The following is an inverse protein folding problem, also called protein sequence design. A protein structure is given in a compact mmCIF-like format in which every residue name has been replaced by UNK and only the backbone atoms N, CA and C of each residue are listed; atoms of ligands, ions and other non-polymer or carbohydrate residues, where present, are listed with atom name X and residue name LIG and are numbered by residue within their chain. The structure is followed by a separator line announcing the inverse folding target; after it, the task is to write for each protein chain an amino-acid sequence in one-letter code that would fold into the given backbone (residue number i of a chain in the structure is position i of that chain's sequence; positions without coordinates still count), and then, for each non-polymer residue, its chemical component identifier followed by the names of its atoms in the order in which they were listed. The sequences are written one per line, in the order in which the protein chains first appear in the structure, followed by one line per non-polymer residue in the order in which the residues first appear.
data_IF_412292345209
#
_entry.id   IF_412292345209
#
_cell.length_a   1.000
_cell.length_b   1.000
_cell.length_c   1.000
_cell.angle_alpha   90.00
_cell.angle_beta   90.00
_cell.angle_gamma   90.00
#
_symmetry.space_group_name_H-M   'P 1'
#
loop_
_entity.id
_entity.type
_entity.pdbx_description
1 polymer ?
#
# COMPACT_ATOMS: atom_id res chain seq x y z
N UNK A 1 63.09 -21.88 -6.16
CA UNK A 1 61.96 -21.54 -5.16
C UNK A 1 60.83 -21.29 -5.71
N UNK A 2 59.50 -21.75 -6.27
CA UNK A 2 58.78 -21.17 -6.72
C UNK A 2 57.86 -20.24 -5.91
N UNK A 3 57.48 -18.89 -5.62
CA UNK A 3 56.68 -18.27 -4.80
C UNK A 3 55.28 -18.27 -5.56
N UNK A 4 54.10 -18.86 -3.76
CA UNK A 4 53.14 -18.68 -4.35
C UNK A 4 51.82 -17.84 -4.36
N UNK A 5 51.41 -16.95 -4.99
CA UNK A 5 50.55 -15.68 -4.72
C UNK A 5 49.07 -16.11 -4.31
N UNK A 6 48.85 -15.87 -2.81
CA UNK A 6 47.78 -16.09 -2.31
C UNK A 6 46.69 -14.85 -2.57
N UNK A 7 45.76 -15.15 -3.34
CA UNK A 7 44.66 -14.01 -3.79
C UNK A 7 43.66 -13.99 -2.26
N UNK A 8 43.48 -12.87 -2.18
CA UNK A 8 42.39 -12.79 -0.64
C UNK A 8 41.30 -12.27 -1.70
N UNK A 9 40.48 -12.88 -1.85
CA UNK A 9 38.86 -12.15 -2.17
C UNK A 9 37.98 -11.71 -1.34
N UNK A 10 37.74 -10.47 -0.84
CA UNK A 10 37.15 -9.62 0.06
C UNK A 10 35.80 -9.99 -0.11
N UNK A 11 35.02 -10.81 0.25
CA UNK A 11 33.31 -10.48 -0.52
C UNK A 11 32.66 -9.16 0.37
N UNK A 12 32.62 -8.11 -0.04
CA UNK A 12 31.59 -7.40 0.65
C UNK A 12 30.28 -7.80 0.11
N UNK A 13 29.60 -8.44 1.52
CA UNK A 13 28.24 -8.39 1.27
C UNK A 13 27.40 -6.80 1.45
N UNK A 14 27.09 -6.05 0.55
CA UNK A 14 26.56 -4.73 0.78
C UNK A 14 25.17 -5.34 1.36
N UNK A 15 24.78 -4.34 2.48
CA UNK A 15 23.65 -4.58 2.98
C UNK A 15 22.34 -3.44 2.13
N UNK A 16 21.76 -4.52 1.42
CA UNK A 16 20.40 -4.05 0.83
C UNK A 16 19.68 -3.90 1.76
N UNK A 17 19.13 -2.49 2.62
CA UNK A 17 18.54 -2.08 3.40
C UNK A 17 17.13 -1.97 1.84
N UNK A 18 16.52 -2.87 2.06
CA UNK A 18 15.22 -2.73 1.39
C UNK A 18 14.38 -1.35 2.16
N UNK A 19 14.21 -0.58 1.23
CA UNK A 19 13.16 0.53 1.66
C UNK A 19 12.00 0.37 2.02
N UNK A 20 11.54 0.63 3.17
CA UNK A 20 9.73 0.17 3.32
C UNK A 20 9.45 1.12 2.41
N UNK A 21 8.70 -0.12 1.59
CA UNK A 21 7.31 0.58 0.15
C UNK A 21 6.11 0.77 1.02
N UNK A 22 5.97 2.46 1.02
CA UNK A 22 5.16 2.84 1.48
C UNK A 22 3.12 3.27 0.38
N UNK A 23 3.68 2.13 -0.68
CA UNK A 23 2.88 2.27 -2.03
C UNK A 23 1.48 1.17 -2.17
N UNK A 24 0.69 1.35 -1.72
CA UNK A 24 -0.47 0.68 -1.84
C UNK A 24 -0.96 0.50 -3.47
N UNK A 25 -1.28 -0.83 -3.60
CA UNK A 25 -2.09 -1.51 -5.08
C UNK A 25 -3.51 -1.98 -5.04
N UNK A 26 -4.29 -1.58 -6.14
CA UNK A 26 -5.63 -1.83 -6.49
C UNK A 26 -5.82 -3.07 -7.30
N UNK A 27 -6.25 -3.78 -6.77
CA UNK A 27 -6.49 -4.99 -8.01
C UNK A 27 -7.89 -5.71 -8.24
N UNK A 28 -8.31 -6.40 -9.48
CA UNK A 28 -9.31 -6.77 -10.11
C UNK A 28 -9.82 -7.53 -9.18
N UNK A 29 -9.18 -8.62 -8.88
CA UNK A 29 -9.43 -9.62 -7.93
C UNK A 29 -9.40 -9.56 -6.18
N UNK A 30 -9.92 -10.26 -5.79
CA UNK A 30 -10.52 -10.59 -4.48
C UNK A 30 -9.10 -10.38 -3.51
N UNK A 31 -8.12 -11.09 -4.09
CA UNK A 31 -6.51 -12.02 -3.42
C UNK A 31 -5.54 -11.19 -4.11
N UNK A 32 -5.41 -9.79 -4.77
CA UNK A 32 -4.31 -9.17 -4.93
C UNK A 32 -3.31 -9.40 -6.02
N UNK A 33 -3.87 -10.46 -7.13
CA UNK A 33 -3.10 -11.21 -8.08
C UNK A 33 -3.06 -10.20 -9.45
N UNK A 34 -4.33 -10.01 -10.24
CA UNK A 34 -4.64 -9.67 -11.00
C UNK A 34 -4.92 -8.38 -11.60
N UNK A 35 -4.59 -7.66 -12.42
CA UNK A 35 -4.56 -6.43 -12.52
C UNK A 35 -4.31 -5.37 -11.75
N UNK A 36 -3.01 -5.69 -11.43
CA UNK A 36 -3.06 -4.51 -10.18
C UNK A 36 -2.46 -3.08 -10.70
N UNK A 37 -3.01 -2.22 -10.09
CA UNK A 37 -2.57 -0.81 -10.18
C UNK A 37 -0.99 -0.31 -10.49
N UNK A 38 -0.84 0.98 -10.63
CA UNK A 38 -0.05 1.56 -9.95
C UNK A 38 0.33 1.47 -8.95
N UNK A 39 1.15 1.83 -8.02
CA UNK A 39 1.68 2.07 -6.69
C UNK A 39 1.09 3.78 -5.97
N UNK A 40 -0.05 3.39 -5.02
CA UNK A 40 -0.41 4.94 -4.34
C UNK A 40 -0.02 5.01 -3.03
N UNK A 41 0.69 6.55 -2.67
CA UNK A 41 1.37 6.40 -1.20
C UNK A 41 0.50 6.83 -0.27
N UNK A 42 0.20 6.14 0.72
CA UNK A 42 -0.14 6.27 1.94
C UNK A 42 -0.41 7.04 2.59
N UNK A 43 0.84 7.69 2.94
CA UNK A 43 0.94 9.27 3.21
C UNK A 43 0.84 10.29 2.61
N UNK A 44 0.87 10.48 1.19
CA UNK A 44 0.91 11.16 0.87
C UNK A 44 -0.38 11.21 -0.65
N UNK A 45 -1.93 11.11 -0.31
CA UNK A 45 -2.98 9.95 -0.96
C UNK A 45 -4.12 11.50 -1.47
N UNK A 46 -3.63 11.91 -2.56
CA UNK A 46 -4.80 12.69 -3.39
C UNK A 46 -6.30 11.63 -3.27
N UNK A 47 -6.93 12.47 -3.77
CA UNK A 47 -7.91 11.96 -4.17
C UNK A 47 -7.68 10.62 -5.54
N UNK A 48 -8.14 9.28 -5.91
CA UNK A 48 -7.86 8.55 -6.90
C UNK A 48 -9.63 8.21 -7.37
N UNK A 49 -9.84 7.92 -8.76
CA UNK A 49 -11.06 8.15 -9.45
C UNK A 49 -10.75 6.33 -9.77
N UNK A 50 -11.03 5.37 -9.22
CA UNK A 50 -10.76 3.90 -9.63
C UNK A 50 -11.61 3.01 -9.21
N UNK A 51 -13.10 2.95 -10.09
CA UNK A 51 -14.03 2.40 -10.16
C UNK A 51 -13.36 1.02 -10.60
N UNK A 52 -14.42 -0.09 -9.98
CA UNK A 52 -14.68 -1.84 -9.78
C UNK A 52 -13.41 -2.40 -9.19
N UNK A 53 -12.77 -1.93 -8.04
CA UNK A 53 -12.04 -2.57 -7.37
C UNK A 53 -11.55 -3.56 -6.19
N UNK A 54 -11.56 -4.56 -6.29
CA UNK A 54 -11.78 -5.71 -5.72
C UNK A 54 -10.81 -6.41 -4.30
N UNK A 55 -9.45 -5.90 -4.49
CA UNK A 55 -8.79 -5.60 -2.76
C UNK A 55 -7.49 -4.43 -3.31
N UNK A 56 -6.98 -4.60 -1.99
CA UNK A 56 -5.91 -3.57 -2.29
C UNK A 56 -4.78 -4.03 -1.34
N UNK A 57 -3.62 -4.13 -2.27
CA UNK A 57 -2.43 -4.58 -0.91
C UNK A 57 -1.59 -3.43 -0.20
N UNK A 58 -1.64 -3.73 0.89
CA UNK A 58 -1.10 -2.99 1.77
C UNK A 58 0.20 -3.09 2.47
N UNK A 59 1.30 -2.61 1.72
CA UNK A 59 2.89 -2.97 1.92
C UNK A 59 3.19 -2.93 3.60
N UNK A 60 3.91 -3.85 3.74
CA UNK A 60 4.58 -3.51 5.28
C UNK A 60 5.82 -2.61 5.09
N UNK A 61 5.67 -1.60 6.09
CA UNK A 61 6.41 -0.47 5.81
C UNK A 61 7.33 -0.22 7.30
N UNK A 62 7.29 -1.97 7.85
CA UNK A 62 8.24 -1.61 9.07
C UNK A 62 8.49 -0.61 10.13
N UNK A 63 7.41 0.39 9.96
CA UNK A 63 7.67 1.06 11.28
C UNK A 63 6.23 0.59 12.00
N UNK A 64 6.70 0.36 13.50
CA UNK A 64 5.92 0.45 14.09
C UNK A 64 5.28 1.79 15.06
N UNK A 65 5.25 2.92 14.39
CA UNK A 65 4.51 3.95 14.69
C UNK A 65 3.83 4.87 13.86
N UNK A 66 3.33 4.11 12.38
CA UNK A 66 2.71 5.10 11.74
C UNK A 66 1.47 4.36 11.34
N UNK A 67 1.07 3.72 12.47
CA UNK A 67 -0.17 2.88 12.23
C UNK A 67 -1.37 2.94 11.80
N UNK A 68 -1.92 4.33 12.15
CA UNK A 68 -3.24 4.11 11.95
C UNK A 68 -3.38 5.42 10.75
N UNK A 69 -3.53 4.44 9.42
CA UNK A 69 -4.75 4.71 8.34
C UNK A 69 -6.11 4.37 8.13
N UNK A 70 -6.66 5.27 7.50
CA UNK A 70 -7.60 4.94 7.17
C UNK A 70 -8.16 4.98 5.79
N UNK A 71 -8.11 3.93 4.85
CA UNK A 71 -9.01 3.78 3.80
C UNK A 71 -10.44 4.36 3.50
N UNK A 72 -10.32 5.45 2.97
CA UNK A 72 -11.87 5.82 2.42
C UNK A 72 -12.20 5.61 1.26
N UNK A 73 -13.93 5.36 1.26
CA UNK A 73 -14.05 4.77 0.18
C UNK A 73 -15.74 5.30 -0.27
N UNK A 74 -15.75 5.86 -1.58
CA UNK A 74 -16.50 6.73 -1.88
C UNK A 74 -17.31 6.28 -3.45
N UNK A 75 -18.93 5.95 -3.18
CA UNK A 75 -19.26 5.40 -3.81
C UNK A 75 -20.43 5.77 -4.72
N UNK A 76 -20.51 7.23 -4.82
CA UNK A 76 -21.29 8.06 -5.40
C UNK A 76 -20.60 9.11 -6.56
N UNK A 77 -19.25 9.59 -5.96
CA UNK A 77 -18.70 10.04 -6.99
C UNK A 77 -16.60 9.24 -7.12
N UNK A 78 -16.36 9.77 -8.25
CA UNK A 78 -15.11 9.72 -8.15
C UNK A 78 -14.06 10.83 -7.90
N UNK A 79 -14.58 11.71 -6.57
CA UNK A 79 -14.12 13.11 -6.14
C UNK A 79 -13.80 12.63 -5.12
N UNK A 80 -13.83 11.58 -4.17
CA UNK A 80 -13.54 11.73 -2.85
C UNK A 80 -14.34 12.63 -1.85
N UNK A 81 -15.61 13.34 -2.44
CA UNK A 81 -16.20 14.34 -2.01
C UNK A 81 -17.15 13.75 -0.39
N UNK A 82 -17.18 12.30 -0.15
CA UNK A 82 -18.01 12.18 1.36
C UNK A 82 -17.38 10.63 1.27
N UNK A 83 -17.28 10.17 2.82
CA UNK A 83 -17.06 8.82 3.27
C UNK A 83 -18.41 8.00 3.29
N UNK A 84 -18.68 7.18 2.47
CA UNK A 84 -19.52 6.08 2.53
C UNK A 84 -19.14 4.95 3.38
N UNK A 85 -18.21 4.34 2.90
CA UNK A 85 -17.32 3.48 4.26
C UNK A 85 -15.57 3.87 4.12
N UNK A 86 -14.87 3.02 5.26
CA UNK A 86 -13.80 3.27 5.50
C UNK A 86 -13.34 1.62 6.48
N UNK A 87 -12.21 1.63 6.26
CA UNK A 87 -11.19 0.58 6.54
C UNK A 87 -10.30 0.94 7.57
N UNK A 88 -9.94 1.12 8.77
CA UNK A 88 -8.80 1.26 9.27
C UNK A 88 -8.16 0.40 9.39
N UNK A 89 -6.63 0.74 9.06
CA UNK A 89 -5.41 -0.40 8.95
C UNK A 89 -4.22 0.30 9.53
N UNK A 90 -3.44 -0.72 9.88
CA UNK A 90 -1.78 -0.15 9.86
C UNK A 90 -0.88 -1.29 8.30
N UNK A 91 -0.03 -0.55 8.09
CA UNK A 91 0.57 -0.97 7.15
C UNK A 91 1.57 -2.41 7.44
N UNK A 92 1.22 -3.34 7.97
CA UNK A 92 1.66 -4.44 7.90
C UNK A 92 2.09 -5.70 6.94
N UNK A 93 1.67 -5.38 5.58
CA UNK A 93 2.12 -6.21 4.60
C UNK A 93 0.76 -7.23 4.17
N UNK A 94 -0.16 -6.89 4.26
CA UNK A 94 -1.46 -7.58 3.83
C UNK A 94 -2.19 -7.33 2.45
N UNK A 95 -3.51 -8.07 1.72
CA UNK A 95 -4.37 -7.84 1.43
C UNK A 95 -5.47 -8.19 1.50
N UNK A 96 -5.87 -6.79 1.14
CA UNK A 96 -7.31 -6.47 2.00
C UNK A 96 -8.68 -6.60 0.94
N UNK A 97 -9.83 -7.30 1.03
CA UNK A 97 -10.84 -7.10 0.38
C UNK A 97 -11.76 -5.88 -0.22
N UNK A 98 -12.34 -5.79 -0.45
CA UNK A 98 -12.60 -4.55 -1.26
C UNK A 98 -14.79 -5.09 -1.35
N UNK A 99 -15.50 -4.01 -1.53
CA UNK A 99 -16.76 -4.61 -1.33
C UNK A 99 -17.07 -4.43 -3.10
N UNK A 100 -15.86 -4.11 -4.02
CA UNK A 100 -16.05 -3.37 -5.34
C UNK A 100 -16.83 -2.52 -5.68
N UNK A 101 -17.74 -1.27 -4.78
CA UNK A 101 -18.94 -0.52 -4.93
C UNK A 101 -18.53 0.75 -5.19
N UNK A 102 -17.27 1.09 -4.59
CA UNK A 102 -16.49 2.52 -4.59
C UNK A 102 -16.27 2.95 -6.15
N UNK A 103 -15.80 3.91 -6.51
CA UNK A 103 -15.81 4.94 -7.28
C UNK A 103 -14.60 5.31 -6.96
N UNK A 104 -14.08 5.61 -6.08
CA UNK A 104 -12.97 6.66 -5.44
C UNK A 104 -12.39 6.10 -3.97
N UNK A 105 -11.50 6.35 -4.34
CA UNK A 105 -10.47 6.11 -3.00
C UNK A 105 -9.90 7.03 -2.44
N UNK A 106 -9.73 7.20 -1.14
CA UNK A 106 -8.31 8.16 -0.52
C UNK A 106 -7.48 7.68 0.92
N UNK A 107 -6.55 7.49 0.57
CA UNK A 107 -5.85 7.07 2.27
C UNK A 107 -5.96 8.67 3.27
N UNK A 108 -6.46 8.45 4.62
CA UNK A 108 -6.37 9.51 5.42
C UNK A 108 -5.17 8.87 6.71
N UNK A 109 -4.84 9.75 7.53
CA UNK A 109 -4.12 9.50 8.42
C UNK A 109 -4.79 9.76 9.56
N UNK A 110 -4.66 8.26 10.70
CA UNK A 110 -5.60 8.75 11.83
C UNK A 110 -6.33 7.54 11.72
N UNK A 111 -7.91 7.60 12.19
CA UNK A 111 -8.94 6.25 12.22
C UNK A 111 -10.16 6.80 11.24
N UNK A 112 -10.74 5.96 10.79
CA UNK A 112 -12.02 6.30 9.66
C UNK A 112 -13.19 6.74 10.54
N UNK A 113 -13.74 8.57 9.90
CA UNK A 113 -14.58 9.10 10.56
C UNK A 113 -16.42 8.36 10.70
N UNK A 114 -17.53 8.48 10.83
CA UNK A 114 -18.23 7.58 10.48
C UNK A 114 -18.82 8.25 8.73
N UNK A 115 -19.96 7.00 8.55
CA UNK A 115 -19.94 7.51 7.24
C UNK A 115 -21.09 8.81 7.38
N UNK A 116 -20.31 10.04 5.95
CA UNK A 116 -20.76 11.32 6.12
C UNK A 116 -21.59 11.38 4.44
N UNK A 117 -22.06 10.18 3.80
CA UNK A 117 -23.08 10.13 2.78
C UNK A 117 -23.97 9.75 3.11
#
# INVERSE_FOLDING_TARGET
MKFIKVHVFVLLMGLSFAFADNFANFFADDDCNEDGSIGFDIDNPGCFALPVRHSVYIPNNGNPFSFQHCLVQTFDSGECNCQNAGYDFGATGFCHKLNGKAKSYRFIRGFCDENNC
#
